data_IF_553746891044
#
_entry.id   IF_553746891044
#
_cell.length_a   1.000
_cell.length_b   1.000
_cell.length_c   1.000
_cell.angle_alpha   90.00
_cell.angle_beta   90.00
_cell.angle_gamma   90.00
#
_symmetry.space_group_name_H-M   'P 1'
#
loop_
_entity.id
_entity.type
_entity.pdbx_description
1 polymer ?
#
# COMPACT_ATOMS: atom_id res chain seq x y z
N UNK A 1 -0.49 -47.98 -4.47
CA UNK A 1 -0.66 -47.04 -3.56
C UNK A 1 0.16 -45.90 -4.47
N UNK A 2 -0.91 -44.79 -4.34
CA UNK A 2 -0.91 -43.31 -4.88
C UNK A 2 0.13 -42.59 -4.10
N UNK A 3 1.18 -41.91 -3.95
CA UNK A 3 0.72 -40.39 -3.35
C UNK A 3 1.11 -39.24 -4.29
N UNK A 4 0.25 -38.97 -4.53
CA UNK A 4 0.85 -37.63 -5.64
C UNK A 4 0.66 -36.17 -4.70
N UNK A 5 1.50 -35.38 -4.94
CA UNK A 5 1.78 -33.99 -4.33
C UNK A 5 3.28 -33.44 -4.10
N UNK A 6 3.47 -32.56 -4.65
CA UNK A 6 2.89 -31.32 -5.05
C UNK A 6 4.12 -30.39 -5.97
N UNK A 7 3.70 -30.51 -7.33
CA UNK A 7 4.39 -29.45 -8.45
C UNK A 7 3.88 -27.95 -8.21
N UNK A 8 4.08 -27.37 -7.38
CA UNK A 8 3.23 -25.97 -7.76
C UNK A 8 4.41 -24.83 -7.53
N UNK A 9 5.69 -24.57 -7.86
CA UNK A 9 6.70 -23.27 -7.54
C UNK A 9 7.33 -23.35 -8.73
N UNK A 10 7.38 -22.99 -9.78
CA UNK A 10 7.94 -22.11 -10.45
C UNK A 10 7.16 -21.17 -11.93
N UNK A 11 6.31 -20.39 -11.23
CA UNK A 11 6.18 -19.59 -13.15
C UNK A 11 5.96 -18.01 -12.45
N UNK A 12 7.16 -17.30 -11.42
CA UNK A 12 7.41 -16.21 -11.32
C UNK A 12 7.81 -15.71 -13.00
N UNK A 13 7.14 -14.97 -13.67
CA UNK A 13 7.24 -14.00 -14.87
C UNK A 13 8.55 -13.21 -14.07
N UNK A 14 9.42 -13.62 -14.97
CA UNK A 14 10.36 -12.42 -14.49
C UNK A 14 10.13 -11.22 -15.33
N UNK A 15 9.90 -10.26 -14.62
CA UNK A 15 9.81 -9.02 -14.48
C UNK A 15 11.54 -8.34 -14.79
N UNK A 16 11.04 -7.91 -16.14
CA UNK A 16 12.02 -7.56 -16.57
C UNK A 16 13.27 -6.36 -15.56
N UNK A 17 14.50 -6.72 -15.07
CA UNK A 17 15.20 -5.34 -14.12
C UNK A 17 15.64 -4.48 -15.33
N UNK A 18 14.79 -3.57 -16.03
CA UNK A 18 15.37 -1.93 -16.71
C UNK A 18 15.22 -1.33 -15.84
N UNK A 19 16.55 -0.70 -15.53
CA UNK A 19 16.57 0.64 -13.96
C UNK A 19 15.56 1.49 -14.69
N UNK A 20 14.38 1.58 -13.72
CA UNK A 20 13.47 2.65 -13.27
C UNK A 20 14.39 3.22 -12.47
N UNK A 21 15.32 3.94 -12.00
CA UNK A 21 16.16 5.03 -11.78
C UNK A 21 14.89 5.74 -10.65
N UNK A 22 15.07 6.05 -9.71
CA UNK A 22 14.32 6.86 -8.29
C UNK A 22 13.93 8.08 -9.13
N UNK A 23 14.69 8.39 -10.51
CA UNK A 23 14.81 9.53 -11.22
C UNK A 23 13.57 9.80 -12.19
N UNK A 24 12.66 8.36 -12.71
CA UNK A 24 11.51 8.05 -13.47
C UNK A 24 10.25 7.88 -12.44
N UNK A 25 10.37 7.70 -11.31
CA UNK A 25 9.40 7.79 -10.10
C UNK A 25 9.00 9.08 -9.97
N UNK A 26 10.40 9.82 -9.43
CA UNK A 26 10.07 11.20 -9.04
C UNK A 26 9.08 12.33 -10.12
N UNK A 27 9.37 12.00 -11.36
CA UNK A 27 9.11 12.19 -12.43
C UNK A 27 7.15 11.84 -12.29
N UNK A 28 7.29 11.37 -12.03
CA UNK A 28 5.38 10.39 -11.98
C UNK A 28 5.11 10.82 -10.08
N UNK A 29 5.58 10.83 -9.51
CA UNK A 29 5.18 11.59 -7.68
C UNK A 29 5.25 13.37 -7.93
N UNK A 30 6.27 13.72 -8.52
CA UNK A 30 6.28 15.22 -8.53
C UNK A 30 5.10 15.84 -9.92
N UNK A 31 4.99 14.85 -10.76
CA UNK A 31 3.37 15.53 -11.90
C UNK A 31 2.86 16.26 -10.82
N UNK A 32 2.54 17.35 -11.01
CA UNK A 32 1.56 18.38 -10.56
C UNK A 32 -0.41 17.24 -10.63
N UNK A 33 -1.11 17.80 -9.91
CA UNK A 33 -1.85 17.12 -10.11
C UNK A 33 -2.69 16.68 -11.43
N UNK A 34 -2.39 18.06 -12.18
CA UNK A 34 -2.92 18.05 -13.83
C UNK A 34 -2.03 17.06 -14.78
N UNK A 35 -0.94 16.63 -14.48
CA UNK A 35 -0.30 15.48 -15.13
C UNK A 35 -1.20 13.88 -14.63
N UNK A 36 -1.53 13.76 -13.43
CA UNK A 36 -2.53 12.70 -13.37
C UNK A 36 -3.51 12.37 -13.88
N UNK A 37 -4.29 13.60 -14.79
CA UNK A 37 -5.45 13.22 -15.46
C UNK A 37 -5.14 12.68 -17.12
N UNK A 38 -3.64 12.66 -17.41
CA UNK A 38 -3.28 12.29 -18.84
C UNK A 38 -3.41 10.37 -18.27
N UNK A 39 -3.92 9.67 -19.30
CA UNK A 39 -3.91 8.34 -19.97
C UNK A 39 -2.41 8.34 -18.76
N UNK A 40 -2.31 7.05 -19.13
CA UNK A 40 -1.20 6.31 -17.95
C UNK A 40 -1.03 5.24 -19.80
N UNK A 41 0.49 5.71 -20.25
CA UNK A 41 0.83 4.35 -21.33
C UNK A 41 1.12 3.06 -20.38
N UNK A 42 1.21 1.46 -20.99
CA UNK A 42 1.51 0.61 -20.41
C UNK A 42 2.89 0.57 -19.71
N UNK A 43 3.88 1.18 -20.07
CA UNK A 43 5.32 0.78 -19.13
C UNK A 43 4.88 1.58 -18.20
N UNK A 44 4.54 3.18 -18.62
CA UNK A 44 4.48 3.78 -16.72
C UNK A 44 3.21 2.96 -16.06
N UNK A 45 2.37 2.37 -16.60
CA UNK A 45 1.25 1.62 -15.65
C UNK A 45 1.93 0.21 -14.85
N UNK A 46 2.84 -0.03 -16.04
CA UNK A 46 3.38 -1.35 -15.13
C UNK A 46 4.42 -0.89 -14.45
N UNK A 47 5.41 -0.22 -14.49
CA UNK A 47 6.05 0.74 -13.31
C UNK A 47 5.53 0.79 -11.97
N UNK A 48 4.13 1.67 -12.10
CA UNK A 48 3.33 1.72 -11.41
C UNK A 48 2.75 0.97 -10.32
N UNK A 49 1.93 0.13 -11.18
CA UNK A 49 2.10 -1.35 -10.38
C UNK A 49 3.38 -2.20 -9.67
N UNK A 50 4.19 -1.94 -10.06
CA UNK A 50 5.58 -2.54 -9.38
C UNK A 50 5.77 -1.81 -7.86
N UNK A 51 5.55 -0.49 -8.21
CA UNK A 51 5.55 0.11 -6.93
C UNK A 51 4.74 0.49 -6.05
N UNK A 52 3.47 0.57 -6.54
CA UNK A 52 2.59 -0.19 -5.83
C UNK A 52 2.51 -1.09 -4.37
N UNK A 53 2.86 -2.34 -5.35
CA UNK A 53 3.21 -3.62 -4.58
C UNK A 53 4.56 -4.20 -3.86
N UNK A 54 5.81 -3.14 -4.21
CA UNK A 54 6.83 -3.16 -3.74
C UNK A 54 6.55 -3.05 -1.78
N UNK A 55 7.32 -3.97 -1.23
CA UNK A 55 7.58 -4.18 0.24
C UNK A 55 8.17 -2.13 0.53
N UNK A 56 7.82 -1.94 1.56
CA UNK A 56 8.40 -0.59 2.01
C UNK A 56 9.71 -0.89 3.00
N UNK A 57 10.75 0.47 2.50
CA UNK A 57 11.62 0.02 3.10
C UNK A 57 12.10 0.19 4.89
N UNK A 58 12.51 -0.65 5.55
CA UNK A 58 12.51 -0.75 6.43
C UNK A 58 13.36 0.50 7.12
N UNK A 59 12.60 0.96 8.17
CA UNK A 59 13.29 1.99 8.90
C UNK A 59 14.53 1.91 9.62
N UNK A 60 15.23 3.04 9.90
CA UNK A 60 16.17 2.93 10.75
C UNK A 60 16.01 2.81 12.16
N UNK A 61 16.48 2.44 13.38
CA UNK A 61 16.25 2.39 14.65
C UNK A 61 16.21 4.03 14.71
N UNK A 62 16.28 4.50 16.11
CA UNK A 62 15.90 5.41 17.01
C UNK A 62 17.36 5.41 17.05
N UNK A 63 18.19 6.91 17.15
CA UNK A 63 19.19 7.24 17.65
C UNK A 63 19.42 7.15 19.07
N UNK A 64 20.03 6.28 19.57
CA UNK A 64 20.33 6.80 21.52
C UNK A 64 20.01 7.89 22.00
N UNK A 65 20.67 9.23 20.99
CA UNK A 65 20.46 10.65 21.85
C UNK A 65 19.24 11.60 21.74
N UNK A 66 18.62 10.91 20.44
CA UNK A 66 17.45 11.04 20.49
C UNK A 66 16.16 10.32 21.14
N UNK A 67 16.56 9.30 21.35
CA UNK A 67 15.62 8.48 22.98
C UNK A 67 15.98 9.26 23.90
N UNK A 68 17.11 8.74 24.17
CA UNK A 68 17.50 10.20 25.71
C UNK A 68 16.55 11.29 25.69
N UNK A 69 16.96 12.55 24.66
CA UNK A 69 16.17 13.17 24.69
C UNK A 69 14.71 13.22 24.83
N UNK A 70 14.42 12.23 24.28
CA UNK A 70 12.34 12.06 24.33
C UNK A 70 12.24 11.28 26.15
N UNK A 71 13.18 10.79 26.23
CA UNK A 71 12.57 10.06 27.85
C UNK A 71 12.87 11.31 28.74
N UNK A 72 14.06 12.09 28.57
CA UNK A 72 14.18 13.92 29.50
C UNK A 72 12.96 14.28 29.45
N UNK A 73 12.78 14.67 28.38
CA UNK A 73 11.05 15.31 28.23
C UNK A 73 9.86 14.48 29.19
N UNK A 74 9.62 13.50 28.93
CA UNK A 74 9.25 12.98 29.44
C UNK A 74 9.06 12.74 31.08
N UNK A 75 10.68 12.45 31.70
CA UNK A 75 10.75 12.69 33.11
C UNK A 75 10.47 14.18 33.89
N UNK A 76 10.52 14.91 32.68
CA UNK A 76 10.55 16.18 33.03
C UNK A 76 8.94 17.02 33.15
N UNK A 77 7.89 16.13 32.44
CA UNK A 77 6.63 16.89 32.33
C UNK A 77 5.95 15.73 33.03
N UNK A 78 6.20 14.72 33.37
CA UNK A 78 5.28 13.57 34.36
C UNK A 78 5.82 13.12 35.58
N UNK A 79 5.45 13.19 36.65
CA UNK A 79 5.53 13.02 38.21
C UNK A 79 5.82 11.20 37.95
N UNK A 80 7.05 11.12 39.39
CA UNK A 80 7.26 9.57 39.10
C UNK A 80 6.64 9.02 40.08
N UNK A 81 5.95 7.78 40.19
CA UNK A 81 5.37 6.91 41.21
C UNK A 81 6.50 6.55 42.28
N UNK A 82 6.23 7.29 43.55
CA UNK A 82 7.32 6.72 44.59
C UNK A 82 7.59 5.57 45.13
N UNK A 83 6.93 4.39 43.97
CA UNK A 83 7.84 3.32 44.35
C UNK A 83 9.00 2.77 43.03
N UNK A 84 8.98 4.27 42.42
CA UNK A 84 10.46 3.43 41.16
C UNK A 84 11.13 4.66 41.76
N UNK A 85 11.79 4.44 42.77
CA UNK A 85 13.34 4.86 43.11
C UNK A 85 14.62 3.96 42.83
N UNK A 86 14.38 3.49 41.73
CA UNK A 86 14.97 2.78 40.50
C UNK A 86 16.17 3.74 40.42
N UNK A 87 17.31 4.22 40.43
CA UNK A 87 18.46 5.07 39.46
C UNK A 87 18.14 5.22 38.50
N UNK A 88 17.84 6.59 38.10
CA UNK A 88 17.75 7.26 36.39
C UNK A 88 18.81 6.80 35.30
N UNK A 89 19.88 6.05 35.71
CA UNK A 89 20.40 5.54 34.55
C UNK A 89 20.19 3.79 34.38
N UNK A 90 19.43 2.96 35.47
CA UNK A 90 19.23 1.95 35.17
C UNK A 90 17.67 1.98 34.64
N UNK A 91 16.88 2.85 34.75
CA UNK A 91 15.00 3.16 34.57
C UNK A 91 15.78 3.35 32.60
N UNK A 92 16.29 4.65 32.42
CA UNK A 92 16.94 4.74 31.02
C UNK A 92 17.65 3.41 30.04
N UNK A 93 18.52 2.95 30.53
CA UNK A 93 18.83 1.62 30.54
C UNK A 93 17.98 0.30 30.20
N UNK A 94 16.79 0.16 30.99
CA UNK A 94 15.47 -1.07 30.70
C UNK A 94 15.08 -0.50 28.83
N UNK A 95 14.53 0.99 29.23
CA UNK A 95 14.23 1.47 28.17
C UNK A 95 14.59 1.40 27.02
N UNK A 96 15.54 1.70 26.62
CA UNK A 96 16.25 1.29 26.04
C UNK A 96 16.79 0.31 25.18
N UNK A 97 16.62 -0.77 26.28
CA UNK A 97 16.85 -2.42 25.45
C UNK A 97 15.48 -3.10 25.04
N UNK A 98 14.34 -2.22 25.60
CA UNK A 98 12.62 -2.38 24.90
C UNK A 98 12.25 -1.23 23.91
N UNK A 99 12.76 -0.39 23.74
CA UNK A 99 12.03 0.73 22.86
C UNK A 99 13.30 0.76 22.01
N UNK A 100 14.39 0.63 22.25
CA UNK A 100 15.31 1.46 21.28
C UNK A 100 15.55 0.44 20.02
N UNK A 101 14.78 -0.43 19.76
CA UNK A 101 14.34 -0.73 18.01
C UNK A 101 12.96 -0.18 17.67
N UNK A 102 12.60 0.53 18.09
CA UNK A 102 11.91 1.33 16.92
C UNK A 102 12.45 2.54 16.66
N UNK A 103 11.77 3.32 15.25
CA UNK A 103 12.32 3.93 14.30
C UNK A 103 12.02 5.16 15.04
N UNK A 104 12.78 6.43 15.01
CA UNK A 104 13.03 8.03 15.36
C UNK A 104 11.28 8.94 15.43
N UNK A 105 10.86 8.57 14.43
CA UNK A 105 9.49 8.95 14.49
C UNK A 105 8.55 8.52 15.17
N UNK A 106 8.46 6.90 15.77
CA UNK A 106 7.79 6.05 16.49
C UNK A 106 8.34 6.21 18.39
N UNK A 107 9.09 7.01 18.42
CA UNK A 107 9.65 7.50 19.57
C UNK A 107 9.30 8.97 19.73
N UNK A 108 9.54 10.02 19.49
CA UNK A 108 8.88 10.87 18.78
C UNK A 108 7.44 11.09 19.30
N UNK A 109 6.52 10.25 18.19
CA UNK A 109 5.19 10.02 18.78
C UNK A 109 4.97 9.19 20.21
N UNK A 110 5.41 8.18 20.79
CA UNK A 110 5.43 8.04 22.25
C UNK A 110 5.68 9.03 23.34
N UNK A 111 6.93 9.85 22.87
CA UNK A 111 6.81 11.20 24.24
C UNK A 111 5.73 12.24 24.17
N UNK A 112 4.71 12.08 22.59
CA UNK A 112 3.80 13.31 22.36
C UNK A 112 2.88 12.34 23.00
N UNK A 113 2.44 11.31 22.63
CA UNK A 113 1.43 10.66 23.46
C UNK A 113 0.82 10.50 24.87
N UNK A 114 2.83 10.40 25.78
CA UNK A 114 2.48 10.30 26.97
C UNK A 114 2.46 11.18 27.73
N UNK A 115 3.20 12.52 26.95
CA UNK A 115 2.63 13.95 27.37
C UNK A 115 1.29 14.24 27.92
N UNK A 116 0.69 13.96 26.80
CA UNK A 116 -0.49 13.89 26.54
C UNK A 116 -1.83 13.54 26.91
N UNK A 117 -1.61 12.22 27.49
CA UNK A 117 -2.68 10.99 27.89
C UNK A 117 -1.97 10.74 29.39
N UNK A 118 -1.09 10.40 29.28
CA UNK A 118 -0.41 10.02 31.09
C UNK A 118 -0.68 10.68 31.97
N UNK A 119 -1.19 10.89 33.32
CA UNK A 119 -0.81 11.42 34.43
C UNK A 119 0.36 11.56 35.43
N UNK A 120 1.19 10.15 35.11
CA UNK A 120 2.00 9.69 35.74
C UNK A 120 3.14 9.17 34.52
N UNK A 121 4.60 9.01 35.38
CA UNK A 121 5.36 8.59 34.05
C UNK A 121 5.18 6.87 33.68
N UNK A 122 4.56 6.58 31.92
CA UNK A 122 4.16 5.56 31.99
C UNK A 122 5.03 4.32 31.71
N UNK A 123 4.93 3.25 32.20
CA UNK A 123 5.56 1.66 32.40
C UNK A 123 5.77 1.45 31.02
N UNK A 124 7.01 0.37 30.73
CA UNK A 124 7.02 0.02 29.29
C UNK A 124 5.98 -0.35 28.40
N UNK A 125 5.19 -1.26 29.09
CA UNK A 125 4.15 -1.67 28.85
C UNK A 125 3.20 -0.84 28.11
N UNK A 126 2.66 0.23 28.72
CA UNK A 126 2.43 1.22 28.44
C UNK A 126 2.72 2.05 27.62
N UNK A 127 3.85 2.45 27.45
CA UNK A 127 4.19 2.95 26.57
C UNK A 127 4.39 2.27 24.80
N UNK A 128 4.76 0.38 24.87
CA UNK A 128 4.62 0.07 23.95
C UNK A 128 2.65 -0.15 23.38
N UNK A 129 1.54 -0.21 24.41
CA UNK A 129 0.16 -0.04 24.11
C UNK A 129 0.30 1.49 23.31
N UNK A 130 0.54 2.54 23.63
CA UNK A 130 0.38 4.25 23.19
C UNK A 130 1.41 3.83 21.67
N UNK A 131 2.51 3.31 21.89
CA UNK A 131 3.21 3.14 20.61
C UNK A 131 2.32 2.23 19.46
N UNK A 132 0.82 1.18 19.67
CA UNK A 132 0.73 0.74 18.67
C UNK A 132 -0.49 1.28 17.83
N UNK A 133 -0.68 3.07 18.69
CA UNK A 133 -1.34 4.03 17.62
C UNK A 133 -0.79 4.38 16.52
N UNK A 134 0.68 4.43 16.76
CA UNK A 134 1.44 5.10 15.79
C UNK A 134 1.18 4.52 13.96
N UNK A 135 1.18 5.02 13.40
CA UNK A 135 1.05 4.85 11.79
C UNK A 135 1.92 5.83 11.22
N UNK A 136 3.07 5.11 10.27
CA UNK A 136 4.24 5.05 9.00
C UNK A 136 3.32 6.23 8.28
N UNK A 137 3.99 7.45 7.87
CA UNK A 137 3.54 8.80 7.71
C UNK A 137 5.03 9.69 6.65
N UNK A 138 5.83 9.04 6.06
CA UNK A 138 6.61 9.00 5.45
C UNK A 138 6.90 9.20 4.02
N UNK A 139 7.57 9.45 3.33
CA UNK A 139 7.55 9.99 1.44
C UNK A 139 7.40 8.43 0.98
N UNK A 140 7.92 7.21 1.11
CA UNK A 140 7.73 6.20 0.82
C UNK A 140 6.27 5.60 0.78
N UNK A 141 5.48 5.51 1.62
CA UNK A 141 4.08 5.33 2.16
C UNK A 141 3.09 6.25 1.21
N UNK A 142 3.70 7.42 1.25
CA UNK A 142 3.12 8.37 0.46
C UNK A 142 3.22 8.20 -1.12
N UNK A 143 4.48 7.42 -1.88
CA UNK A 143 4.80 7.08 -3.05
C UNK A 143 3.66 6.16 -3.11
N UNK A 144 3.82 5.20 -2.34
CA UNK A 144 3.11 4.11 -2.90
C UNK A 144 1.40 3.97 -2.60
N UNK A 145 1.52 4.95 -1.88
CA UNK A 145 -0.15 5.05 -2.15
C UNK A 145 -0.76 6.06 -3.28
N UNK A 146 0.13 7.07 -3.21
CA UNK A 146 -0.32 7.70 -5.00
C UNK A 146 -0.18 6.71 -6.23
N UNK A 147 1.03 5.76 -6.17
CA UNK A 147 1.26 4.47 -7.10
C UNK A 147 -0.01 3.72 -7.38
N UNK A 148 -0.49 3.43 -5.81
CA UNK A 148 -2.09 2.64 -5.97
C UNK A 148 -3.28 3.31 -6.59
N UNK A 149 -3.02 4.11 -6.46
CA UNK A 149 -4.26 5.05 -6.37
C UNK A 149 -4.40 5.72 -7.91
N UNK A 150 -3.36 6.00 -8.65
CA UNK A 150 -2.98 6.09 -10.16
C UNK A 150 -3.27 4.67 -10.95
N UNK A 151 -2.51 3.55 -10.61
CA UNK A 151 -3.16 2.27 -11.36
C UNK A 151 -4.49 2.27 -11.14
N UNK A 152 -5.41 2.11 -9.71
CA UNK A 152 -6.66 1.66 -9.69
C UNK A 152 -7.49 2.61 -10.56
N UNK A 153 -7.30 4.05 -11.10
CA UNK A 153 -7.63 5.29 -11.65
C UNK A 153 -7.61 4.83 -13.13
N UNK A 154 -6.44 4.37 -13.58
CA UNK A 154 -6.08 3.78 -15.02
C UNK A 154 -7.09 2.82 -15.16
N UNK A 155 -7.14 1.39 -14.34
CA UNK A 155 -7.44 0.45 -14.63
C UNK A 155 -9.26 0.58 -14.64
N UNK A 156 -9.91 1.59 -13.48
CA UNK A 156 -11.24 1.87 -14.21
C UNK A 156 -11.47 2.64 -14.97
N UNK A 157 -10.71 3.49 -15.33
CA UNK A 157 -10.82 3.95 -16.84
C UNK A 157 -10.57 3.24 -18.13
N UNK A 158 -9.87 2.21 -18.38
CA UNK A 158 -9.67 1.06 -19.23
C UNK A 158 -10.63 0.55 -18.81
N UNK A 159 -11.16 -0.41 -18.14
CA UNK A 159 -12.50 -0.11 -17.71
C UNK A 159 -14.16 -0.22 -18.11
N UNK A 160 -14.48 1.36 -18.04
CA UNK A 160 -15.43 1.49 -18.21
C UNK A 160 -15.50 2.58 -19.41
N UNK A 161 -14.06 2.47 -20.59
CA UNK A 161 -13.84 2.73 -21.84
C UNK A 161 -14.40 0.97 -22.57
N UNK A 162 -13.57 0.12 -21.98
CA UNK A 162 -14.17 -1.24 -23.02
C UNK A 162 -15.47 -1.36 -22.06
N UNK A 163 -16.28 -1.30 -20.97
CA UNK A 163 -17.67 -1.17 -21.31
C UNK A 163 -18.60 -0.55 -22.09
N UNK A 164 -18.04 0.87 -22.33
CA UNK A 164 -18.33 1.40 -23.68
C UNK A 164 -18.66 1.01 -24.85
N UNK A 165 -17.57 1.06 -25.16
CA UNK A 165 -17.56 0.26 -26.77
C UNK A 165 -18.08 -0.99 -26.77
N UNK A 166 -17.98 -2.10 -25.50
CA UNK A 166 -19.05 -3.13 -25.81
C UNK A 166 -20.31 -2.75 -25.71
N UNK A 167 -20.61 -1.91 -24.60
CA UNK A 167 -22.46 -1.65 -24.88
C UNK A 167 -22.63 -0.84 -26.22
N UNK A 168 -21.73 -0.44 -27.28
CA UNK A 168 -22.31 -0.24 -28.29
C UNK A 168 -21.28 -1.03 -29.73
N UNK A 169 -21.79 -2.09 -29.38
CA UNK A 169 -21.58 -3.74 -30.30
C UNK A 169 -19.97 -3.07 -30.85
N UNK A 170 -19.27 -2.55 -30.25
CA UNK A 170 -17.78 -2.32 -31.30
C UNK A 170 -16.72 -3.14 -30.66
N UNK A 171 -16.36 -3.96 -30.04
CA UNK A 171 -15.73 -4.84 -30.05
C UNK A 171 -16.17 -6.10 -30.93
N UNK A 172 -14.94 -6.18 -31.63
CA UNK A 172 -15.09 -8.02 -32.16
C UNK A 172 -14.70 -8.68 -31.18
N UNK A 173 -14.72 -10.06 -31.88
CA UNK A 173 -14.89 -11.07 -31.04
C UNK A 173 -13.78 -11.28 -30.35
N UNK A 174 -12.07 -11.33 -30.88
CA UNK A 174 -11.07 -11.37 -30.88
C UNK A 174 -10.22 -10.68 -29.20
N UNK A 175 -10.70 -9.06 -29.14
CA UNK A 175 -11.31 -8.31 -28.23
C UNK A 175 -11.73 -8.84 -27.52
N UNK A 176 -13.45 -9.16 -27.25
CA UNK A 176 -13.85 -10.02 -26.56
C UNK A 176 -12.88 -11.59 -25.94
N UNK A 177 -12.29 -12.15 -26.43
CA UNK A 177 -12.00 -13.31 -26.28
C UNK A 177 -10.24 -12.43 -25.39
N UNK A 178 -9.42 -11.45 -25.84
CA UNK A 178 -8.68 -11.27 -24.74
C UNK A 178 -8.97 -10.51 -23.26
N UNK A 179 -10.04 -10.08 -23.17
CA UNK A 179 -10.82 -9.44 -21.94
C UNK A 179 -10.22 -10.19 -21.06
N UNK A 180 -9.90 -9.81 -19.41
CA UNK A 180 -9.82 -10.10 -18.37
C UNK A 180 -10.98 -11.23 -17.79
N UNK A 181 -11.04 -11.88 -17.24
CA UNK A 181 -12.53 -12.92 -17.21
C UNK A 181 -13.21 -12.05 -16.07
N UNK A 182 -12.48 -11.45 -14.92
CA UNK A 182 -13.78 -10.51 -14.37
C UNK A 182 -14.18 -9.37 -15.10
N UNK A 183 -13.39 -8.91 -16.04
CA UNK A 183 -14.33 -8.04 -17.00
C UNK A 183 -15.61 -8.76 -18.05
N UNK A 184 -15.01 -9.71 -18.62
CA UNK A 184 -16.24 -10.53 -19.24
C UNK A 184 -17.36 -10.68 -17.89
N UNK A 185 -17.16 -11.49 -16.54
CA UNK A 185 -18.60 -11.43 -16.02
C UNK A 185 -19.12 -10.27 -15.96
N UNK A 186 -18.32 -9.17 -15.39
CA UNK A 186 -18.66 -7.91 -14.97
C UNK A 186 -19.92 -7.43 -16.73
N UNK A 187 -19.40 -7.70 -17.76
CA UNK A 187 -19.96 -7.39 -19.18
C UNK A 187 -21.42 -8.58 -19.75
N UNK A 188 -21.30 -9.76 -18.70
CA UNK A 188 -22.48 -10.82 -18.90
C UNK A 188 -23.64 -10.24 -17.66
N UNK A 189 -22.95 -9.43 -16.55
CA UNK A 189 -23.95 -8.71 -15.10
C UNK A 189 -24.98 -8.07 -16.35
N UNK A 190 -23.83 -7.23 -17.03
CA UNK A 190 -24.15 -5.83 -17.32
C UNK A 190 -24.88 -5.94 -18.42
N UNK A 191 -25.19 -7.27 -19.01
CA UNK A 191 -26.00 -7.68 -20.32
C UNK A 191 -25.27 -7.07 -21.37
N UNK A 192 -24.25 -6.80 -21.62
CA UNK A 192 -23.43 -6.66 -22.88
C UNK A 192 -22.63 -7.86 -23.54
N UNK A 193 -22.27 -8.98 -22.74
CA UNK A 193 -22.17 -10.26 -23.25
C UNK A 193 -23.39 -11.54 -23.20
N UNK A 194 -22.93 -12.05 -24.00
CA UNK A 194 -23.63 -13.44 -23.88
C UNK A 194 -22.38 -14.57 -22.79
N UNK A 195 -22.74 -15.64 -22.28
CA UNK A 195 -21.94 -16.77 -21.73
C UNK A 195 -22.34 -17.95 -22.48
N UNK A 196 -21.83 -18.86 -22.77
CA UNK A 196 -22.07 -20.06 -23.41
C UNK A 196 -21.64 -21.04 -22.23
N UNK A 197 -22.50 -22.33 -22.93
CA UNK A 197 -21.94 -23.63 -21.40
C UNK A 197 -20.10 -24.15 -21.71
N UNK A 198 -19.62 -24.08 -22.62
CA UNK A 198 -18.28 -24.62 -23.00
C UNK A 198 -17.34 -23.24 -22.07
N UNK A 199 -18.00 -22.02 -21.67
CA UNK A 199 -17.38 -20.88 -21.09
C UNK A 199 -16.87 -19.46 -22.20
N UNK A 200 -17.00 -19.63 -22.94
CA UNK A 200 -16.69 -18.80 -24.21
C UNK A 200 -17.62 -17.71 -24.45
N UNK A 201 -17.57 -16.09 -24.31
CA UNK A 201 -18.38 -15.12 -24.37
C UNK A 201 -18.58 -15.01 -25.44
N UNK A 202 -19.77 -14.25 -26.16
CA UNK A 202 -19.92 -13.40 -27.54
C UNK A 202 -20.81 -12.16 -27.47
N UNK A 203 -20.47 -11.56 -28.21
CA UNK A 203 -20.88 -10.08 -27.95
C UNK A 203 -22.79 -10.13 -27.91
N UNK A 204 -23.48 -9.73 -27.32
CA UNK A 204 -25.07 -10.00 -27.08
C UNK A 204 -25.17 -8.48 -28.26
N UNK A 205 -25.76 -8.48 -29.53
CA UNK A 205 -25.80 -7.86 -30.55
C UNK A 205 -26.74 -7.31 -30.09
N UNK A 206 -26.45 -6.01 -29.64
CA UNK A 206 -28.33 -4.89 -29.69
C UNK A 206 -28.48 -4.91 -31.39
N UNK A 207 -29.04 -5.57 -31.96
CA UNK A 207 -29.54 -4.61 -33.27
C UNK A 207 -30.25 -3.44 -33.05
N UNK A 208 -29.84 -2.29 -33.33
CA UNK A 208 -30.80 -1.65 -33.26
C UNK A 208 -31.11 -1.75 -34.76
N UNK A 209 -32.56 -1.77 -34.75
CA UNK A 209 -32.99 -2.06 -35.87
C UNK A 209 -32.84 -0.94 -36.95
N UNK A 210 -32.52 -1.82 -38.10
CA UNK A 210 -32.23 -1.20 -39.70
C UNK A 210 -34.07 -0.91 -39.86
N UNK A 211 -33.83 0.59 -39.90
CA UNK A 211 -35.11 0.96 -40.26
C UNK A 211 -34.96 2.65 -40.93
#
# INVERSE_FOLDING_TARGET
>A
MEAIGTTAARLLCEVPQGRVTAQSLNSIVNSDSTTLMARLDDETLAAAQALAVAPLPTLEPCDRDHFNQCLRVMLAVLPKRNSDDVSGKLLISAYQKKLGGYPTDQISYLADQATAKCEWFPSIAECISLMQGWKRNDDPVHVRRRAETAVRRELEARMDETMARLAAGQCDQTEIDALPIRWKEIAETRSYLWRHQDGTYTARVRRETAA
#
